data_IF_718420111726
#
_entry.id   IF_718420111726
#
_cell.length_a   1.000
_cell.length_b   1.000
_cell.length_c   1.000
_cell.angle_alpha   90.00
_cell.angle_beta   90.00
_cell.angle_gamma   90.00
#
_symmetry.space_group_name_H-M   'P 1'
#
loop_
_entity.id
_entity.type
_entity.pdbx_description
1 polymer ?
#
# COMPACT_ATOMS: atom_id res chain seq x y z
N UNK A 1 -5.99 14.19 -3.08
CA UNK A 1 -5.73 15.55 -1.88
C UNK A 1 -4.26 14.71 -1.28
N UNK A 2 -4.42 13.20 -0.90
CA UNK A 2 -3.33 12.84 -0.57
C UNK A 2 -1.97 12.71 -1.47
N UNK A 3 -1.71 12.41 -2.47
CA UNK A 3 -1.01 12.57 -3.34
C UNK A 3 -0.56 14.64 -3.63
N UNK A 4 -1.42 15.15 -3.35
CA UNK A 4 -0.50 16.52 -3.21
C UNK A 4 -0.02 17.19 -1.92
N UNK A 5 -0.48 16.44 -1.18
CA UNK A 5 0.32 16.39 0.26
C UNK A 5 1.40 16.09 0.73
N UNK A 6 1.85 14.72 -0.13
CA UNK A 6 3.04 14.08 -0.20
C UNK A 6 3.92 15.07 -1.51
N UNK A 7 3.46 15.45 -2.32
CA UNK A 7 4.30 16.11 -3.57
C UNK A 7 4.97 17.59 -2.14
N UNK A 8 3.87 17.85 -1.51
CA UNK A 8 4.39 18.98 -0.79
C UNK A 8 5.57 18.75 -0.18
N UNK A 9 5.83 17.48 0.81
CA UNK A 9 6.83 17.69 1.58
C UNK A 9 7.98 17.12 0.55
N UNK A 10 7.69 16.27 -0.48
CA UNK A 10 8.77 16.03 -1.39
C UNK A 10 9.63 17.16 -2.41
N UNK A 11 8.79 18.12 -2.30
CA UNK A 11 9.39 18.97 -3.16
C UNK A 11 9.61 19.97 -2.41
N UNK A 12 9.49 20.41 -1.49
CA UNK A 12 10.06 21.45 -0.79
C UNK A 12 11.31 21.13 -0.39
N UNK A 13 12.62 22.26 -0.58
CA UNK A 13 13.93 22.24 -0.47
C UNK A 13 14.39 22.06 1.05
N UNK A 14 13.42 22.66 1.82
CA UNK A 14 13.35 23.03 3.35
C UNK A 14 12.65 22.32 4.32
N UNK A 15 12.41 21.21 4.74
CA UNK A 15 11.22 20.58 5.37
C UNK A 15 11.64 20.71 6.81
N UNK A 16 10.66 21.10 7.95
CA UNK A 16 10.87 21.08 9.34
C UNK A 16 10.10 19.45 9.57
N UNK A 17 10.00 19.45 10.83
CA UNK A 17 9.67 18.30 12.00
C UNK A 17 8.02 18.59 11.79
N UNK A 18 7.46 19.88 11.99
CA UNK A 18 6.37 20.20 12.66
C UNK A 18 5.49 20.02 11.25
N UNK A 19 6.06 20.65 10.00
CA UNK A 19 5.65 20.35 8.24
C UNK A 19 4.95 19.75 7.83
N UNK A 20 6.31 18.81 8.21
CA UNK A 20 6.06 17.25 7.99
C UNK A 20 5.23 16.25 8.50
N UNK A 21 5.44 16.20 9.64
CA UNK A 21 4.23 16.10 10.75
C UNK A 21 2.76 16.09 10.68
N UNK A 22 2.65 17.86 10.56
CA UNK A 22 1.25 17.59 9.81
C UNK A 22 0.91 17.29 8.55
N UNK A 23 1.29 17.23 7.76
CA UNK A 23 1.52 16.50 6.26
C UNK A 23 0.57 15.07 6.40
N UNK A 24 1.68 14.27 6.81
CA UNK A 24 1.79 12.84 7.36
C UNK A 24 -0.10 12.72 8.51
N UNK A 25 -0.17 13.57 9.54
CA UNK A 25 -1.26 13.64 9.88
C UNK A 25 -2.28 13.28 9.56
N UNK A 26 -2.48 14.79 8.39
CA UNK A 26 -3.59 14.79 7.46
C UNK A 26 -3.80 14.00 6.48
N UNK A 27 -2.97 12.94 5.84
CA UNK A 27 -2.54 11.96 5.32
C UNK A 27 -3.59 10.66 5.71
N UNK A 28 -3.12 10.69 6.97
CA UNK A 28 -3.92 9.29 7.86
C UNK A 28 -5.00 9.90 8.15
N UNK A 29 -5.43 10.80 8.48
CA UNK A 29 -7.23 11.17 8.49
C UNK A 29 -7.44 10.93 7.48
N UNK A 30 -7.01 11.11 6.55
CA UNK A 30 -7.82 10.58 4.80
C UNK A 30 -8.12 9.19 4.43
N UNK A 31 -6.94 8.40 5.25
CA UNK A 31 -7.12 6.78 5.40
C UNK A 31 -8.10 6.67 6.74
N UNK A 32 -7.93 7.28 7.88
CA UNK A 32 -9.48 7.00 8.93
C UNK A 32 -10.47 7.31 8.39
N UNK A 33 -10.67 8.08 7.55
CA UNK A 33 -12.33 8.29 7.29
C UNK A 33 -12.41 6.95 5.77
N UNK A 34 -11.59 6.88 5.41
CA UNK A 34 -11.70 5.36 4.38
C UNK A 34 -11.61 4.29 5.02
N UNK A 35 -11.44 4.33 6.32
CA UNK A 35 -11.74 2.81 6.63
C UNK A 35 -13.28 2.96 7.61
N UNK A 36 -13.46 4.33 8.15
CA UNK A 36 -14.64 4.03 8.57
C UNK A 36 -15.91 4.26 7.72
N UNK A 37 -15.79 3.97 6.58
CA UNK A 37 -16.54 3.76 5.30
C UNK A 37 -16.80 2.00 5.39
N UNK A 38 -15.87 1.63 5.53
CA UNK A 38 -16.19 -0.24 5.38
C UNK A 38 -16.81 -0.48 7.06
N UNK A 39 -16.75 0.49 7.90
CA UNK A 39 -17.43 0.02 9.33
C UNK A 39 -19.08 0.39 8.96
N UNK A 40 -19.14 1.76 8.03
CA UNK A 40 -20.72 2.30 7.82
C UNK A 40 -20.97 1.22 6.80
N UNK A 41 -20.48 0.60 5.70
CA UNK A 41 -20.94 -0.19 4.76
C UNK A 41 -21.43 -1.49 5.56
N UNK A 42 -20.43 -1.95 6.46
CA UNK A 42 -20.34 -3.10 7.55
C UNK A 42 -21.64 -3.27 8.36
N UNK A 43 -21.68 -2.13 9.26
CA UNK A 43 -23.11 -2.35 10.09
C UNK A 43 -24.07 -1.97 9.68
N UNK A 44 -24.24 -1.19 8.23
CA UNK A 44 -25.33 -0.47 7.58
C UNK A 44 -25.98 -1.53 6.93
N UNK A 45 -25.87 -2.93 6.13
CA UNK A 45 -25.69 -3.69 4.80
C UNK A 45 -25.52 -5.41 5.22
N UNK A 46 -26.99 -5.32 4.90
CA UNK A 46 -26.68 -7.05 5.44
C UNK A 46 -26.17 -8.01 4.04
N UNK A 47 -25.43 -9.52 4.47
CA UNK A 47 -24.84 -9.84 3.52
C UNK A 47 -25.31 -10.17 2.32
N UNK A 48 -27.15 -10.47 2.46
CA UNK A 48 -27.95 -10.56 1.12
C UNK A 48 -28.05 -9.04 0.49
N UNK A 49 -28.38 -8.50 0.83
CA UNK A 49 -28.33 -7.09 -0.03
C UNK A 49 -27.22 -6.70 -0.89
N UNK A 50 -25.72 -7.22 -0.10
CA UNK A 50 -24.50 -6.74 -0.85
C UNK A 50 -24.42 -7.57 -1.80
N UNK A 51 -24.67 -9.26 -1.82
CA UNK A 51 -24.61 -10.03 -2.65
C UNK A 51 -25.68 -9.80 -3.99
N UNK A 52 -26.56 -9.67 -3.78
CA UNK A 52 -27.31 -8.63 -5.06
C UNK A 52 -26.94 -7.85 -6.44
N UNK A 53 -25.97 -6.81 -5.55
CA UNK A 53 -25.34 -5.82 -6.85
C UNK A 53 -23.74 -6.31 -6.37
N UNK A 54 -23.24 -7.16 -5.69
CA UNK A 54 -21.72 -7.55 -6.10
C UNK A 54 -21.06 -8.04 -7.28
N UNK A 55 -22.22 -8.69 -8.17
CA UNK A 55 -21.99 -9.61 -9.62
C UNK A 55 -21.65 -7.96 -10.39
N UNK A 56 -22.07 -6.78 -10.15
CA UNK A 56 -22.46 -5.48 -10.98
C UNK A 56 -21.10 -4.66 -10.85
N UNK A 57 -19.76 -5.38 -9.84
CA UNK A 57 -18.52 -4.86 -9.16
C UNK A 57 -17.71 -5.55 -10.50
N UNK A 58 -17.88 -7.24 -10.70
CA UNK A 58 -16.89 -7.23 -11.69
C UNK A 58 -17.27 -6.45 -12.63
N UNK A 59 -15.65 -6.87 -13.21
CA UNK A 59 -14.28 -7.52 -12.85
C UNK A 59 -13.40 -6.54 -11.61
N UNK A 60 -14.06 -5.18 -11.43
CA UNK A 60 -13.06 -4.65 -10.79
C UNK A 60 -12.52 -5.40 -8.99
N UNK A 61 -11.44 -5.03 -8.77
CA UNK A 61 -10.62 -5.48 -8.02
C UNK A 61 -9.38 -4.36 -6.87
N UNK A 62 -9.54 -4.44 -5.60
CA UNK A 62 -9.08 -3.38 -5.13
C UNK A 62 -7.65 -3.47 -5.41
N UNK A 63 -7.24 -4.05 -5.67
CA UNK A 63 -5.65 -3.90 -6.40
C UNK A 63 -5.77 -3.26 -7.68
N UNK A 64 -6.52 -2.93 -8.15
CA UNK A 64 -6.71 -1.83 -9.65
C UNK A 64 -7.09 -0.64 -8.93
N UNK A 65 -7.00 -0.40 -8.29
CA UNK A 65 -6.42 1.22 -8.06
C UNK A 65 -4.97 1.62 -8.31
N UNK A 66 -5.31 2.83 -9.52
CA UNK A 66 -4.10 3.37 -10.00
C UNK A 66 -3.98 4.26 -8.58
N UNK A 67 -4.73 4.70 -8.14
CA UNK A 67 -3.99 6.04 -7.33
C UNK A 67 -3.58 5.42 -5.85
N UNK A 68 -4.05 4.11 -5.34
CA UNK A 68 -3.07 3.55 -4.29
C UNK A 68 -2.18 3.27 -4.71
N UNK A 69 -1.37 2.95 -5.73
CA UNK A 69 -0.29 2.74 -6.20
C UNK A 69 0.68 3.83 -6.18
N UNK A 70 0.02 4.66 -6.35
CA UNK A 70 0.70 6.14 -6.95
C UNK A 70 1.06 6.60 -5.74
N UNK A 71 0.35 6.31 -4.36
CA UNK A 71 0.50 6.63 -2.99
C UNK A 71 1.66 6.00 -2.43
N UNK A 72 1.61 4.28 -2.51
CA UNK A 72 2.77 3.18 -2.49
C UNK A 72 3.99 4.15 -3.05
N UNK A 73 4.29 4.32 -4.35
CA UNK A 73 5.62 4.67 -4.90
C UNK A 73 6.03 6.26 -4.19
N UNK A 74 4.81 7.09 -4.10
CA UNK A 74 5.76 8.18 -3.51
C UNK A 74 5.63 8.21 -1.67
N UNK A 75 5.67 6.66 -1.22
CA UNK A 75 5.79 6.82 0.02
C UNK A 75 7.05 6.77 0.43
N UNK A 76 7.19 5.51 0.09
CA UNK A 76 8.78 4.51 -0.39
C UNK A 76 9.60 4.18 -0.83
N UNK A 77 10.32 3.46 -0.70
CA UNK A 77 11.37 3.24 -2.12
C UNK A 77 10.72 1.77 -2.41
N UNK A 78 11.20 1.58 -4.15
CA UNK A 78 10.93 0.34 -4.63
C UNK A 78 10.55 -0.82 -3.94
N UNK A 79 12.00 -1.20 -3.36
CA UNK A 79 12.65 -2.26 -2.78
C UNK A 79 11.30 -2.66 -1.21
N UNK A 80 11.19 -1.55 -1.08
CA UNK A 80 10.21 -1.89 0.07
C UNK A 80 8.14 -2.61 -0.31
N UNK A 81 8.42 -2.17 -1.98
CA UNK A 81 7.25 -2.91 -2.48
C UNK A 81 7.18 -4.22 -2.97
N UNK A 82 8.63 -4.53 -3.21
CA UNK A 82 8.43 -5.68 -3.82
C UNK A 82 7.80 -6.85 -2.97
N UNK A 83 7.67 -7.84 -3.37
CA UNK A 83 7.24 -8.83 -2.85
C UNK A 83 8.31 -9.98 -1.84
N UNK A 84 8.21 -10.27 -0.70
CA UNK A 84 9.25 -10.47 0.19
C UNK A 84 10.21 -11.65 -0.22
N UNK A 85 9.56 -12.65 -1.32
CA UNK A 85 10.29 -13.56 -2.04
C UNK A 85 11.30 -13.45 -2.50
N UNK A 86 11.47 -11.81 -3.45
CA UNK A 86 12.40 -11.45 -4.62
C UNK A 86 13.06 -10.13 -3.63
N UNK A 87 12.74 -9.90 -2.61
CA UNK A 87 13.62 -9.00 -1.90
C UNK A 87 15.29 -9.12 -1.79
N UNK A 88 15.89 -10.57 -1.55
CA UNK A 88 16.99 -10.60 -1.91
C UNK A 88 17.58 -10.99 -3.05
N UNK A 89 17.15 -10.53 -4.27
CA UNK A 89 17.49 -10.67 -5.70
C UNK A 89 17.36 -9.01 -6.39
N UNK A 90 16.76 -8.35 -5.83
CA UNK A 90 16.06 -6.81 -6.18
C UNK A 90 17.11 -5.79 -5.13
N UNK A 91 17.13 -5.23 -6.45
CA UNK A 91 17.77 -4.04 -5.23
C UNK A 91 17.85 -2.93 -6.33
N UNK A 92 18.61 -1.68 -5.21
CA UNK A 92 18.21 -0.18 -6.39
C UNK A 92 18.67 -0.31 -7.77
N UNK A 93 19.50 -0.60 -7.87
CA UNK A 93 20.10 -0.76 -9.84
C UNK A 93 19.66 -2.37 -10.54
N UNK A 94 18.76 -2.53 -10.21
CA UNK A 94 17.68 -3.59 -10.64
C UNK A 94 16.93 -2.61 -11.58
N UNK A 95 16.73 -2.94 -13.16
CA UNK A 95 15.95 -2.15 -13.57
C UNK A 95 14.38 -2.00 -13.67
N UNK A 96 14.13 -0.67 -13.66
CA UNK A 96 12.35 -0.64 -13.22
C UNK A 96 11.39 -1.43 -13.55
N UNK A 97 11.48 -1.99 -15.21
CA UNK A 97 10.68 -3.11 -15.34
C UNK A 97 10.66 -4.55 -14.75
N UNK A 98 11.94 -4.68 -14.43
CA UNK A 98 12.33 -5.81 -13.45
C UNK A 98 11.37 -5.90 -12.12
N UNK A 99 11.60 -4.62 -11.56
CA UNK A 99 11.32 -4.21 -10.30
C UNK A 99 9.78 -4.30 -10.52
N UNK A 100 9.08 -3.81 -11.17
CA UNK A 100 7.84 -3.99 -11.22
C UNK A 100 6.89 -5.15 -11.56
N UNK A 101 7.77 -6.26 -12.12
CA UNK A 101 6.95 -7.48 -12.50
C UNK A 101 7.48 -8.40 -11.15
N UNK A 102 8.08 -7.76 -9.88
CA UNK A 102 8.31 -8.45 -8.33
C UNK A 102 7.40 -7.35 -7.89
N UNK A 103 6.74 -6.25 -7.67
CA UNK A 103 5.68 -5.60 -7.26
C UNK A 103 4.79 -6.58 -6.44
N UNK A 104 4.59 -6.58 -4.59
CA UNK A 104 3.75 -7.70 -4.21
C UNK A 104 2.38 -7.88 -4.67
N UNK A 105 1.56 -6.79 -5.39
CA UNK A 105 0.37 -6.87 -5.69
C UNK A 105 0.11 -7.95 -7.12
N UNK A 106 0.99 -7.60 -7.76
CA UNK A 106 1.61 -8.96 -9.23
C UNK A 106 1.50 -10.20 -9.04
N UNK A 107 2.63 -10.45 -7.86
CA UNK A 107 2.07 -11.71 -7.22
C UNK A 107 1.04 -12.65 -6.48
N UNK A 108 0.16 -11.54 -6.34
CA UNK A 108 -1.34 -12.05 -5.99
C UNK A 108 -2.09 -12.20 -7.27
N UNK A 109 -2.10 -11.51 -7.82
CA UNK A 109 -2.57 -11.77 -9.94
C UNK A 109 -1.99 -12.94 -10.78
N UNK A 110 -0.74 -13.66 -10.05
CA UNK A 110 -0.03 -14.20 -10.83
C UNK A 110 -0.90 -15.83 -10.66
N UNK A 111 -1.07 -16.83 -11.27
CA UNK A 111 -1.59 -18.46 -10.95
C UNK A 111 -0.39 -18.39 -10.21
N UNK A 112 -0.37 -19.47 -9.00
CA UNK A 112 1.05 -19.75 -8.59
C UNK A 112 1.90 -20.95 -9.49
N UNK A 113 1.03 -21.84 -10.29
CA UNK A 113 1.24 -23.29 -10.99
C UNK A 113 1.93 -22.39 -12.61
N UNK A 114 0.83 -21.97 -13.21
CA UNK A 114 1.48 -21.45 -14.44
C UNK A 114 2.45 -20.29 -14.15
N UNK A 115 1.84 -19.49 -13.72
CA UNK A 115 3.00 -17.90 -13.40
C UNK A 115 2.17 -17.52 -14.65
N UNK A 116 0.91 -17.49 -15.17
CA UNK A 116 -0.26 -16.54 -16.09
C UNK A 116 -0.85 -15.37 -15.39
N UNK A 117 -0.48 -14.53 -15.81
CA UNK A 117 -1.21 -12.66 -14.78
C UNK A 117 -2.92 -13.79 -15.37
N UNK A 118 -3.56 -13.27 -14.32
CA UNK A 118 -4.98 -13.74 -14.41
C UNK A 118 -5.57 -12.30 -15.61
N UNK A 119 -6.71 -12.37 -16.02
CA UNK A 119 -7.28 -11.25 -16.90
C UNK A 119 -7.31 -10.13 -16.35
N UNK A 120 -7.38 -9.58 -15.12
CA UNK A 120 -7.76 -8.65 -14.36
C UNK A 120 -6.48 -8.01 -13.83
N UNK A 121 -5.37 -8.34 -13.98
CA UNK A 121 -3.86 -7.28 -14.32
C UNK A 121 -3.29 -7.19 -15.15
N UNK A 122 -3.84 -8.33 -16.81
CA UNK A 122 -3.44 -8.00 -17.44
C UNK A 122 -4.41 -6.67 -18.34
N UNK A 123 -5.44 -6.71 -18.08
CA UNK A 123 -6.18 -5.46 -18.41
C UNK A 123 -5.98 -3.91 -17.81
N UNK A 124 -5.37 -3.80 -16.36
CA UNK A 124 -4.56 -3.10 -15.69
C UNK A 124 -3.83 -2.68 -16.00
N UNK A 125 -2.31 -3.66 -16.04
CA UNK A 125 -1.35 -3.19 -16.83
C UNK A 125 -1.51 -2.57 -18.17
N UNK A 126 -2.39 -3.03 -19.21
CA UNK A 126 -2.47 -2.75 -20.74
C UNK A 126 -3.02 -1.01 -20.36
N UNK A 127 -3.37 -0.59 -19.57
CA UNK A 127 -3.96 0.45 -19.34
C UNK A 127 -3.07 1.31 -18.68
N UNK A 128 -2.25 1.20 -17.17
CA UNK A 128 -1.25 1.85 -16.70
C UNK A 128 0.11 1.33 -16.31
N UNK A 129 0.31 0.37 -16.90
CA UNK A 129 2.38 -0.22 -16.73
C UNK A 129 3.10 1.14 -17.13
N UNK A 130 2.75 1.75 -18.42
CA UNK A 130 3.69 2.67 -19.30
C UNK A 130 3.62 3.86 -18.23
N UNK A 131 2.27 4.58 -17.21
CA UNK A 131 2.43 5.36 -16.77
C UNK A 131 3.24 5.33 -15.52
N UNK A 132 2.86 3.99 -15.07
CA UNK A 132 3.48 3.15 -13.29
C UNK A 132 4.63 3.54 -13.89
N UNK A 133 5.58 2.65 -14.73
CA UNK A 133 7.05 2.59 -14.42
C UNK A 133 7.78 4.00 -15.00
N UNK A 134 7.28 4.75 -15.33
CA UNK A 134 7.33 6.60 -15.09
C UNK A 134 7.37 7.50 -14.16
N UNK A 135 6.52 6.83 -13.37
CA UNK A 135 5.77 7.59 -11.76
C UNK A 135 7.21 6.77 -11.37
N UNK A 136 7.36 5.39 -11.10
CA UNK A 136 7.87 4.50 -10.05
C UNK A 136 9.68 4.90 -10.11
N UNK A 137 10.13 5.38 -11.73
CA UNK A 137 11.32 6.02 -11.91
C UNK A 137 11.28 7.39 -11.01
N UNK A 138 10.36 8.32 -11.07
CA UNK A 138 10.49 9.35 -10.85
C UNK A 138 10.53 9.55 -9.48
N UNK A 139 9.29 8.63 -8.33
CA UNK A 139 9.28 8.16 -6.94
C UNK A 139 10.62 7.39 -6.84
N UNK A 140 11.47 6.75 -7.40
CA UNK A 140 12.28 6.14 -6.84
C UNK A 140 13.63 7.37 -6.25
N UNK A 141 13.18 8.32 -6.46
CA UNK A 141 14.46 8.99 -5.42
C UNK A 141 13.83 10.38 -5.05
N UNK A 142 12.34 10.36 -5.27
CA UNK A 142 11.87 11.56 -4.70
C UNK A 142 10.64 10.97 -3.97
N UNK A 143 10.48 10.30 -2.90
CA UNK A 143 9.19 10.02 -2.37
C UNK A 143 9.74 10.29 -0.29
N UNK A 144 8.42 10.24 -0.09
CA UNK A 144 8.74 10.60 1.76
C UNK A 144 9.64 9.92 2.44
N UNK A 145 10.12 8.88 2.32
CA UNK A 145 11.17 7.72 2.43
C UNK A 145 12.83 8.30 2.11
N UNK A 146 12.69 8.84 0.98
CA UNK A 146 14.08 9.53 0.83
C UNK A 146 14.32 10.65 1.20
N UNK A 147 12.77 11.25 0.99
CA UNK A 147 13.20 12.93 1.74
C UNK A 147 13.50 12.53 2.91
N UNK A 148 12.87 12.08 4.31
CA UNK A 148 13.04 11.92 5.08
C UNK A 148 14.61 11.21 5.51
N UNK A 149 15.30 10.63 4.94
CA UNK A 149 16.76 10.43 4.74
C UNK A 149 17.59 11.51 4.32
N UNK A 150 17.28 12.69 3.83
CA UNK A 150 18.12 13.53 3.77
C UNK A 150 18.28 14.70 4.47
N UNK A 151 16.96 14.60 5.73
CA UNK A 151 16.92 15.70 6.61
C UNK A 151 18.06 15.34 7.58
N UNK A 152 18.37 16.64 7.84
CA UNK A 152 18.98 16.96 9.07
C UNK A 152 18.83 15.97 10.03
N UNK A 153 20.05 15.24 10.93
CA UNK A 153 19.39 14.49 12.48
C UNK A 153 18.97 15.34 13.37
N UNK A 154 18.80 16.35 13.63
CA UNK A 154 18.01 16.94 14.44
C UNK A 154 16.42 17.05 14.03
N UNK A 155 16.26 17.20 12.76
CA UNK A 155 14.60 16.83 12.45
C UNK A 155 14.47 15.75 11.91
N UNK A 156 15.32 14.48 11.80
CA UNK A 156 14.77 13.27 11.26
C UNK A 156 14.83 12.59 13.41
N UNK A 157 15.13 13.08 14.09
CA UNK A 157 15.31 12.54 15.48
C UNK A 157 14.16 13.25 15.86
N UNK A 158 12.93 14.46 15.31
CA UNK A 158 11.95 14.70 15.99
C UNK A 158 10.97 13.71 16.30
N UNK A 159 10.70 13.41 17.68
CA UNK A 159 9.58 12.53 18.30
C UNK A 159 8.30 13.09 17.31
N UNK A 160 7.95 13.88 17.23
CA UNK A 160 6.91 14.13 16.58
C UNK A 160 6.44 13.67 15.05
N UNK A 161 7.85 13.87 13.86
CA UNK A 161 8.07 13.39 13.13
C UNK A 161 8.29 11.82 13.24
N UNK A 162 8.98 11.30 13.86
CA UNK A 162 8.83 9.86 14.09
C UNK A 162 8.00 9.12 14.52
N UNK A 163 6.96 9.83 14.98
CA UNK A 163 5.20 9.24 15.61
C UNK A 163 4.56 9.30 14.15
N UNK A 164 4.52 10.69 13.97
CA UNK A 164 4.12 10.85 12.85
C UNK A 164 4.30 10.33 11.62
N UNK A 165 5.16 9.80 11.42
CA UNK A 165 5.82 8.67 10.09
C UNK A 165 5.14 7.49 10.36
N UNK A 166 5.51 6.63 11.76
CA UNK A 166 5.22 5.41 12.24
C UNK A 166 3.38 5.32 11.79
N UNK A 167 2.89 6.40 12.67
CA UNK A 167 1.55 6.23 12.48
C UNK A 167 0.66 6.20 11.13
N UNK A 168 1.60 7.18 10.34
CA UNK A 168 1.02 6.76 8.99
C UNK A 168 1.66 5.68 8.03
N UNK A 169 2.47 5.11 8.45
CA UNK A 169 2.94 3.84 8.07
C UNK A 169 1.95 2.67 8.56
N UNK A 170 1.55 2.43 9.85
CA UNK A 170 0.55 1.93 10.33
C UNK A 170 -0.60 1.91 9.75
N UNK A 171 -1.06 3.06 9.43
CA UNK A 171 -2.34 3.33 9.24
C UNK A 171 -2.73 2.84 7.82
N UNK A 172 -1.89 2.84 6.90
CA UNK A 172 -1.70 2.99 5.62
C UNK A 172 -1.71 1.46 5.34
N UNK A 173 -0.43 0.31 6.07
CA UNK A 173 -0.11 -0.71 5.85
C UNK A 173 -0.95 -1.86 6.52
N UNK A 174 -1.44 -1.48 7.54
CA UNK A 174 -2.10 -2.22 8.46
C UNK A 174 -3.60 -1.90 8.65
N UNK A 175 -4.02 -1.04 9.37
CA UNK A 175 -5.36 -0.46 9.72
C UNK A 175 -6.25 -0.27 8.19
N UNK A 176 -5.62 0.41 7.56
CA UNK A 176 -6.98 0.41 6.06
C UNK A 176 -7.15 -1.07 5.64
N UNK A 177 -5.82 -1.91 5.59
CA UNK A 177 -6.08 -2.71 4.91
C UNK A 177 -6.83 -3.99 6.03
N UNK A 178 -6.70 -3.82 7.03
CA UNK A 178 -7.53 -5.02 7.82
C UNK A 178 -9.21 -4.42 7.75
N UNK A 179 -9.26 -3.00 7.69
CA UNK A 179 -10.44 -2.48 7.59
C UNK A 179 -11.28 -3.47 6.48
N UNK A 180 -10.41 -3.19 5.19
CA UNK A 180 -11.02 -3.67 4.16
C UNK A 180 -11.06 -5.57 4.08
N UNK A 181 -10.48 -6.14 4.78
CA UNK A 181 -10.09 -7.48 4.90
C UNK A 181 -11.65 -7.64 5.75
N UNK A 182 -11.45 -7.12 7.08
CA UNK A 182 -13.07 -7.50 7.63
C UNK A 182 -13.97 -7.53 7.21
N UNK A 183 -14.23 -6.24 6.32
CA UNK A 183 -15.21 -5.82 4.89
C UNK A 183 -15.57 -7.34 4.39
N UNK A 184 -14.59 -7.72 3.46
CA UNK A 184 -14.30 -8.80 2.81
C UNK A 184 -14.77 -9.71 3.45
N UNK A 185 -13.94 -10.48 4.65
CA UNK A 185 -14.70 -11.70 6.01
C UNK A 185 -15.73 -11.36 5.65
N UNK A 186 -16.61 -10.76 6.24
CA UNK A 186 -18.22 -10.56 6.25
C UNK A 186 -18.93 -10.68 4.96
N UNK A 187 -18.83 -9.90 4.11
CA UNK A 187 -19.55 -10.28 2.84
C UNK A 187 -19.86 -11.57 1.95
N UNK A 188 -18.20 -11.84 1.31
CA UNK A 188 -17.22 -12.78 1.14
C UNK A 188 -17.58 -14.06 2.20
N UNK A 189 -16.96 -14.48 3.10
CA UNK A 189 -16.71 -15.52 3.89
C UNK A 189 -15.41 -16.32 3.47
N UNK A 190 -15.99 -17.66 3.02
CA UNK A 190 -15.21 -18.53 2.36
C UNK A 190 -14.90 -18.58 0.92
N UNK A 191 -16.11 -17.26 0.11
CA UNK A 191 -16.21 -17.76 -1.10
C UNK A 191 -14.62 -17.11 -1.75
N UNK A 192 -14.30 -17.06 -2.90
CA UNK A 192 -13.57 -16.73 -3.94
C UNK A 192 -13.74 -14.97 -4.35
N UNK A 193 -12.56 -14.61 -4.17
CA UNK A 193 -12.46 -13.00 -4.94
C UNK A 193 -13.03 -13.02 -6.13
N UNK A 194 -13.28 -11.95 -6.68
CA UNK A 194 -14.10 -11.29 -8.01
C UNK A 194 -12.87 -11.92 -8.92
N UNK A 195 -11.27 -12.19 -8.36
CA UNK A 195 -10.23 -12.68 -9.65
C UNK A 195 -9.80 -13.83 -9.53
N UNK A 196 -10.61 -14.41 -8.53
CA UNK A 196 -10.54 -16.01 -8.34
C UNK A 196 -9.02 -16.52 -7.72
N UNK A 197 -8.17 -15.45 -6.68
CA UNK A 197 -7.58 -15.74 -5.99
C UNK A 197 -7.42 -15.72 -4.69
N UNK A 198 -7.03 -16.77 -3.67
CA UNK A 198 -6.72 -16.97 -2.31
C UNK A 198 -6.46 -15.46 -1.26
N UNK A 199 -7.44 -14.44 -1.51
CA UNK A 199 -7.34 -12.99 -1.17
C UNK A 199 -7.23 -13.29 0.17
N UNK A 200 -7.76 -14.13 0.71
CA UNK A 200 -6.82 -13.98 2.49
C UNK A 200 -6.09 -13.69 3.05
N UNK A 201 -4.84 -15.07 2.02
CA UNK A 201 -3.32 -14.54 2.11
C UNK A 201 -2.78 -13.17 1.87
N UNK A 202 -3.37 -12.84 0.68
CA UNK A 202 -2.77 -11.80 0.03
C UNK A 202 -3.04 -10.46 0.95
N UNK A 203 -4.16 -10.42 1.19
CA UNK A 203 -4.71 -8.92 1.59
C UNK A 203 -4.51 -8.73 3.54
N UNK A 204 -4.12 -9.84 4.33
CA UNK A 204 -3.81 -10.08 5.15
C UNK A 204 -2.27 -9.19 5.62
N UNK A 205 -1.59 -8.10 6.23
CA UNK A 205 -0.80 -7.43 6.71
C UNK A 205 -0.14 -8.29 7.39
N UNK A 206 0.21 -9.33 8.03
CA UNK A 206 0.94 -10.66 8.35
C UNK A 206 2.00 -11.10 7.03
N UNK A 207 1.17 -11.57 6.25
CA UNK A 207 1.46 -12.11 5.21
C UNK A 207 2.35 -11.38 3.79
N UNK A 208 1.88 -9.69 3.61
CA UNK A 208 2.39 -8.61 2.91
C UNK A 208 3.41 -8.20 3.36
N UNK A 209 3.77 -8.08 4.16
CA UNK A 209 4.73 -6.96 5.49
C UNK A 209 4.94 -5.89 4.54
N UNK A 210 4.39 -5.16 4.15
CA UNK A 210 4.08 -3.58 3.54
C UNK A 210 4.71 -3.04 4.42
N UNK A 211 5.87 -2.19 4.65
CA UNK A 211 6.52 -1.55 5.41
C UNK A 211 6.84 0.19 4.48
N UNK A 212 6.59 0.99 4.78
CA UNK A 212 7.33 2.43 3.69
C UNK A 212 8.48 2.62 5.01
N UNK A 213 8.64 3.15 5.57
CA UNK A 213 9.47 3.14 6.61
C UNK A 213 10.09 2.28 7.43
N UNK A 214 10.78 1.24 7.35
CA UNK A 214 11.69 0.01 7.79
C UNK A 214 12.27 0.72 8.73
N UNK A 215 13.63 1.44 8.63
CA UNK A 215 14.59 1.75 9.36
C UNK A 215 13.66 2.24 11.23
N UNK A 216 12.73 3.25 10.82
CA UNK A 216 11.59 3.48 12.43
C UNK A 216 11.08 2.38 13.25
N UNK A 217 11.02 1.62 12.65
CA UNK A 217 10.81 -0.02 13.51
C UNK A 217 12.00 -0.76 13.61
N UNK A 218 11.47 -1.18 14.98
CA UNK A 218 12.73 -2.75 15.68
C UNK A 218 12.60 -3.51 14.59
N UNK A 219 13.67 -4.58 15.15
CA UNK A 219 13.61 -6.05 14.44
C UNK A 219 11.89 -6.80 15.01
N UNK A 220 12.05 -6.74 16.03
CA UNK A 220 10.89 -7.59 16.87
C UNK A 220 9.59 -6.65 16.31
N UNK A 221 9.18 -5.53 16.22
CA UNK A 221 8.25 -5.12 15.35
C UNK A 221 8.23 -5.40 14.20
N UNK A 222 9.56 -5.47 13.12
CA UNK A 222 9.15 -6.12 12.01
C UNK A 222 8.79 -7.65 11.78
N UNK A 223 9.11 -7.88 12.56
CA UNK A 223 8.91 -9.54 12.62
C UNK A 223 7.29 -9.49 12.78
N UNK A 224 6.94 -9.08 13.99
CA UNK A 224 5.68 -9.33 14.42
C UNK A 224 4.58 -8.36 13.34
N UNK A 225 5.05 -8.13 12.44
CA UNK A 225 4.00 -6.85 11.48
C UNK A 225 2.75 -7.30 11.46
N UNK A 226 1.73 -6.67 12.02
CA UNK A 226 0.26 -7.26 11.47
C UNK A 226 -0.20 -8.68 12.15
N UNK A 227 0.57 -9.47 13.25
CA UNK A 227 0.37 -9.92 13.98
C UNK A 227 -0.59 -9.33 15.01
N UNK A 228 -1.54 -10.47 15.41
CA UNK A 228 -2.25 -10.34 16.22
C UNK A 228 -3.75 -9.43 16.20
N UNK A 229 -4.27 -9.20 15.07
CA UNK A 229 -5.23 -8.52 14.44
C UNK A 229 -6.09 -9.20 13.48
#
# INVERSE_FOLDING_TARGET
>A
MILWEIDQVCEKEDVSADFFSEKLRRISRYFDMLSTSFDIMGDGMEVEQYMKFRNTLTPASGFQSAQYRLIEFSSTDTINLIDFRFRATIDRNTPIEHAYEHLYWHAAGKDHTTGKKNTLITNFENKYKPFFLEKMEHYNTKNLYQKFKTLPDAVKNDPKLVEAMRHYDFTVNVSWVMAHYNAAMKYIGGGEATGGSDWRKYMHPKYQRRIFFPSLWSEEELKNWGEGL
#
